data_IF_845901017700
#
_entry.id   IF_845901017700
#
_cell.length_a   1.000
_cell.length_b   1.000
_cell.length_c   1.000
_cell.angle_alpha   90.00
_cell.angle_beta   90.00
_cell.angle_gamma   90.00
#
_symmetry.space_group_name_H-M   'P 1'
#
loop_
_entity.id
_entity.type
_entity.pdbx_description
1 polymer ?
#
# COMPACT_ATOMS: atom_id res chain seq x y z
N UNK A 1 -10.43 -23.33 2.46
CA UNK A 1 -10.42 -22.14 2.91
C UNK A 1 -11.64 -21.67 3.78
N UNK A 2 -12.65 -21.45 3.23
CA UNK A 2 -14.37 -21.27 4.65
C UNK A 2 -13.50 -21.53 5.79
N UNK A 3 -13.68 -23.58 5.81
CA UNK A 3 -12.97 -24.36 7.25
C UNK A 3 -12.15 -23.62 7.86
N UNK A 4 -11.29 -22.33 7.70
CA UNK A 4 -10.64 -21.49 8.90
C UNK A 4 -11.28 -20.64 9.28
N UNK A 5 -12.63 -20.36 9.47
CA UNK A 5 -13.57 -20.22 10.10
C UNK A 5 -14.35 -21.06 10.95
N UNK A 6 -14.34 -21.82 10.46
CA UNK A 6 -15.10 -22.93 10.69
C UNK A 6 -14.87 -23.59 12.19
N UNK A 7 -13.25 -24.01 12.00
CA UNK A 7 -12.25 -24.76 12.62
C UNK A 7 -10.96 -24.32 12.67
N UNK A 8 -10.49 -23.08 13.05
CA UNK A 8 -9.27 -22.65 12.92
C UNK A 8 -8.10 -23.35 13.57
N UNK A 9 -8.28 -24.50 14.23
CA UNK A 9 -7.58 -25.04 14.90
C UNK A 9 -6.92 -26.50 13.75
N UNK A 10 -7.98 -26.56 13.10
CA UNK A 10 -7.60 -27.97 12.09
C UNK A 10 -7.21 -27.19 11.01
N UNK A 11 -6.09 -28.51 10.98
CA UNK A 11 -5.09 -28.29 9.83
C UNK A 11 -5.13 -28.58 8.26
N UNK A 12 -6.59 -28.50 8.08
CA UNK A 12 -7.35 -28.94 6.60
C UNK A 12 -6.92 -27.72 5.76
N UNK A 13 -7.44 -26.51 6.80
CA UNK A 13 -7.65 -25.22 5.67
C UNK A 13 -5.88 -24.92 5.38
N UNK A 14 -4.84 -25.38 6.13
CA UNK A 14 -3.10 -25.02 5.68
C UNK A 14 -3.13 -25.96 4.60
N UNK A 15 -3.53 -27.10 4.68
CA UNK A 15 -3.48 -28.06 3.14
C UNK A 15 -3.76 -27.60 2.11
N UNK A 16 -5.53 -27.43 2.09
CA UNK A 16 -6.30 -26.75 1.26
C UNK A 16 -5.51 -25.06 0.60
N UNK A 17 -4.79 -24.54 1.55
CA UNK A 17 -4.28 -23.33 0.83
C UNK A 17 -2.64 -23.72 0.50
N UNK A 18 -2.28 -24.40 0.90
CA UNK A 18 -0.88 -25.20 0.26
C UNK A 18 -1.16 -25.63 -0.87
N UNK A 19 -2.60 -26.46 -0.85
CA UNK A 19 -2.49 -27.68 -1.99
C UNK A 19 -2.77 -25.90 -3.43
N UNK A 20 -3.35 -25.35 -3.00
CA UNK A 20 -4.35 -24.05 -3.49
C UNK A 20 -2.77 -23.16 -4.91
N UNK A 21 -2.10 -23.41 -3.89
CA UNK A 21 -0.74 -22.06 -3.93
C UNK A 21 -0.15 -22.84 -4.65
N UNK A 22 0.31 -24.05 -4.74
CA UNK A 22 1.13 -25.39 -5.56
C UNK A 22 0.50 -24.89 -6.98
N UNK A 23 -0.78 -25.15 -6.89
CA UNK A 23 -1.58 -25.14 -8.22
C UNK A 23 -1.35 -23.83 -9.06
N UNK A 24 -1.37 -22.97 -8.46
CA UNK A 24 -1.49 -21.86 -8.93
C UNK A 24 0.14 -20.85 -9.68
N UNK A 25 0.28 -21.23 -8.63
CA UNK A 25 2.36 -21.02 -9.17
C UNK A 25 2.69 -21.70 -10.36
N UNK A 26 2.48 -22.98 -10.37
CA UNK A 26 3.11 -24.17 -11.21
C UNK A 26 1.79 -24.28 -12.85
N UNK A 27 0.94 -23.56 -12.31
CA UNK A 27 -0.21 -23.02 -13.98
C UNK A 27 0.42 -21.76 -14.12
N UNK A 28 1.06 -20.78 -13.87
CA UNK A 28 1.27 -19.26 -13.49
C UNK A 28 3.14 -19.64 -14.20
N UNK A 29 3.77 -20.33 -14.12
CA UNK A 29 5.09 -20.66 -14.33
C UNK A 29 5.24 -21.13 -15.62
N UNK A 30 3.91 -22.36 -15.99
CA UNK A 30 3.85 -22.89 -17.21
C UNK A 30 3.40 -22.00 -18.43
N UNK A 31 2.29 -20.95 -18.28
CA UNK A 31 2.47 -19.60 -18.57
C UNK A 31 3.23 -18.89 -19.07
N UNK A 32 4.16 -18.55 -18.53
CA UNK A 32 5.37 -17.50 -18.30
C UNK A 32 6.30 -18.12 -19.02
N UNK A 33 6.41 -19.36 -19.14
CA UNK A 33 8.10 -20.16 -19.94
C UNK A 33 7.50 -20.51 -21.40
N UNK A 34 5.70 -19.60 -22.11
CA UNK A 34 5.61 -19.84 -23.59
C UNK A 34 5.21 -21.37 -24.13
N UNK A 35 4.79 -22.16 -23.16
CA UNK A 35 4.26 -23.37 -22.79
C UNK A 35 3.04 -23.32 -23.76
N UNK A 36 2.98 -22.94 -24.96
CA UNK A 36 1.68 -22.35 -25.27
C UNK A 36 0.64 -22.43 -25.01
N UNK A 37 -0.21 -21.78 -24.59
CA UNK A 37 -1.79 -21.85 -24.08
C UNK A 37 -2.59 -23.02 -24.52
N UNK A 38 -3.09 -24.07 -23.68
CA UNK A 38 -3.76 -25.53 -23.79
C UNK A 38 -4.46 -25.67 -25.05
N UNK A 39 -4.72 -25.47 -26.26
CA UNK A 39 -5.88 -25.22 -27.17
C UNK A 39 -6.78 -26.16 -26.61
N UNK A 40 -7.17 -27.32 -25.94
CA UNK A 40 -7.94 -27.85 -25.07
C UNK A 40 -8.63 -26.80 -24.26
N UNK A 41 -8.13 -25.75 -23.63
CA UNK A 41 -9.00 -25.05 -22.85
C UNK A 41 -9.68 -24.25 -23.74
N UNK A 42 -10.84 -23.60 -23.81
CA UNK A 42 -11.52 -22.72 -24.22
C UNK A 42 -11.05 -21.29 -23.51
N UNK A 43 -10.84 -20.32 -24.38
CA UNK A 43 -11.30 -18.76 -23.69
C UNK A 43 -12.12 -18.37 -22.45
N UNK A 44 -13.51 -18.96 -22.44
CA UNK A 44 -14.25 -18.71 -21.74
C UNK A 44 -13.86 -19.66 -20.27
N UNK A 45 -13.53 -21.08 -20.20
CA UNK A 45 -13.09 -21.65 -19.57
C UNK A 45 -12.10 -21.13 -18.56
N UNK A 46 -11.34 -20.19 -19.34
CA UNK A 46 -10.07 -19.54 -18.81
C UNK A 46 -10.53 -18.06 -17.82
N UNK A 47 -11.56 -17.93 -18.55
CA UNK A 47 -11.99 -16.17 -18.02
C UNK A 47 -12.76 -17.03 -16.49
N UNK A 48 -13.31 -18.10 -16.63
CA UNK A 48 -13.71 -18.31 -15.30
C UNK A 48 -13.16 -18.76 -14.08
N UNK A 49 -11.97 -19.83 -14.64
CA UNK A 49 -11.07 -20.29 -14.04
C UNK A 49 -10.25 -18.59 -13.06
N UNK A 50 -10.23 -18.00 -13.74
CA UNK A 50 -9.89 -16.62 -13.13
C UNK A 50 -11.08 -15.58 -12.07
N UNK A 51 -11.71 -15.93 -12.50
CA UNK A 51 -12.86 -15.10 -11.42
C UNK A 51 -12.66 -16.02 -9.99
N UNK A 52 -12.94 -17.53 -10.48
CA UNK A 52 -12.98 -18.22 -9.18
C UNK A 52 -11.59 -18.02 -8.62
N UNK A 53 -10.47 -18.22 -9.26
CA UNK A 53 -9.48 -17.54 -8.08
C UNK A 53 -9.46 -15.85 -7.65
N UNK A 54 -9.83 -15.03 -8.29
CA UNK A 54 -10.33 -13.90 -7.50
C UNK A 54 -11.19 -13.70 -6.35
N UNK A 55 -12.04 -14.65 -6.74
CA UNK A 55 -12.87 -15.04 -5.40
C UNK A 55 -12.30 -15.40 -4.31
N UNK A 56 -11.39 -17.11 -4.85
CA UNK A 56 -10.75 -17.02 -3.74
C UNK A 56 -9.86 -16.27 -2.86
N UNK A 57 -9.06 -15.16 -3.48
CA UNK A 57 -8.41 -14.54 -2.90
C UNK A 57 -9.12 -13.17 -1.95
N UNK A 58 -10.14 -13.22 -2.94
CA UNK A 58 -11.07 -11.69 -1.90
C UNK A 58 -11.16 -12.38 -0.75
N UNK A 59 -11.90 -13.57 -1.11
CA UNK A 59 -12.47 -14.57 0.56
C UNK A 59 -11.11 -14.53 1.30
N UNK A 60 -10.13 -15.27 1.17
CA UNK A 60 -9.35 -15.51 1.76
C UNK A 60 -8.52 -14.42 2.30
N UNK A 61 -8.34 -13.48 1.65
CA UNK A 61 -7.12 -12.19 2.28
C UNK A 61 -8.24 -11.11 2.72
N UNK A 62 -9.24 -10.65 2.70
CA UNK A 62 -10.11 -9.62 3.20
C UNK A 62 -11.01 -10.46 4.18
N UNK A 63 -11.08 -11.98 4.53
CA UNK A 63 -11.99 -12.43 5.42
C UNK A 63 -11.37 -12.95 6.37
N UNK A 64 -10.26 -13.56 6.34
CA UNK A 64 -9.44 -14.27 7.52
C UNK A 64 -8.09 -13.97 7.47
N UNK A 65 -7.09 -13.41 6.68
CA UNK A 65 -5.95 -13.35 7.17
C UNK A 65 -5.52 -12.16 8.13
N UNK A 66 -4.77 -11.54 8.59
CA UNK A 66 -4.11 -10.75 9.20
C UNK A 66 -5.23 -10.16 10.58
N UNK A 67 -6.62 -11.07 10.55
CA UNK A 67 -6.90 -10.78 11.61
C UNK A 67 -6.62 -11.35 13.27
N UNK A 68 -7.02 -10.94 14.15
CA UNK A 68 -7.12 -11.08 15.83
C UNK A 68 -7.45 -12.68 15.27
N UNK A 69 -6.53 -13.61 16.37
CA UNK A 69 -6.33 -15.00 15.85
C UNK A 69 -7.09 -15.16 17.45
N UNK A 70 -7.99 -16.53 17.75
CA UNK A 70 -8.77 -16.62 19.37
C UNK A 70 -7.30 -17.13 20.01
N UNK A 71 -6.80 -16.30 20.98
CA UNK A 71 -5.34 -16.81 22.27
C UNK A 71 -5.98 -17.86 22.86
N UNK A 72 -6.60 -18.37 22.74
CA UNK A 72 -6.89 -19.57 23.63
C UNK A 72 -7.07 -21.38 23.13
N UNK A 73 -6.60 -21.44 22.48
CA UNK A 73 -6.85 -22.78 21.69
C UNK A 73 -5.44 -23.19 20.89
N UNK A 74 -4.57 -21.79 20.39
CA UNK A 74 -3.54 -22.14 19.93
C UNK A 74 -2.45 -22.23 19.97
N UNK A 75 -0.97 -23.26 19.82
CA UNK A 75 0.38 -22.80 20.49
C UNK A 75 1.05 -21.42 19.69
N UNK A 76 2.38 -21.17 19.97
CA UNK A 76 2.67 -20.24 19.16
C UNK A 76 3.09 -20.63 18.44
N UNK A 77 3.68 -21.42 17.79
CA UNK A 77 4.04 -22.26 16.61
C UNK A 77 2.97 -22.61 15.74
N UNK A 78 1.66 -22.77 16.48
CA UNK A 78 0.55 -22.81 15.50
C UNK A 78 0.73 -21.80 14.81
N UNK A 79 0.34 -20.53 15.25
CA UNK A 79 0.25 -18.96 15.31
C UNK A 79 1.36 -18.65 14.23
N UNK A 80 2.91 -18.44 14.31
CA UNK A 80 3.12 -18.21 13.67
C UNK A 80 3.44 -19.33 12.20
N UNK A 81 3.14 -20.39 12.21
CA UNK A 81 2.73 -21.23 10.86
C UNK A 81 1.19 -20.49 9.99
N UNK A 82 0.46 -20.05 10.81
CA UNK A 82 -0.55 -19.59 10.29
C UNK A 82 -0.13 -18.16 9.52
N UNK A 83 0.44 -17.54 10.18
CA UNK A 83 1.03 -16.16 9.81
C UNK A 83 1.75 -16.51 8.67
N UNK A 84 2.96 -17.17 8.54
CA UNK A 84 4.10 -17.48 7.47
C UNK A 84 2.80 -17.85 6.35
N UNK A 85 2.23 -18.75 6.64
CA UNK A 85 1.02 -19.20 5.32
C UNK A 85 0.27 -18.04 4.63
N UNK A 86 -0.01 -17.34 5.72
CA UNK A 86 -0.87 -15.70 4.95
C UNK A 86 -0.04 -14.81 4.45
N UNK A 87 1.38 -15.03 5.17
CA UNK A 87 2.09 -13.65 4.35
C UNK A 87 3.02 -14.81 2.70
N UNK A 88 2.92 -15.89 2.90
CA UNK A 88 2.85 -16.60 1.51
C UNK A 88 2.16 -16.56 0.38
N UNK A 89 0.97 -16.58 1.07
CA UNK A 89 -0.41 -16.22 -0.25
C UNK A 89 -0.32 -14.66 -0.66
N UNK A 90 0.41 -13.87 0.04
CA UNK A 90 0.35 -12.84 -0.10
C UNK A 90 1.56 -12.46 -1.34
N UNK A 91 2.53 -13.07 -0.95
CA UNK A 91 3.81 -13.54 -1.87
C UNK A 91 3.21 -13.72 -3.12
N UNK A 92 2.61 -15.11 -3.30
CA UNK A 92 2.02 -15.79 -4.64
C UNK A 92 1.53 -14.54 -5.30
N UNK A 93 0.40 -13.77 -4.45
CA UNK A 93 -0.32 -13.49 -5.41
C UNK A 93 0.16 -11.81 -6.01
N UNK A 94 1.43 -11.19 -4.89
CA UNK A 94 1.81 -10.28 -5.19
C UNK A 94 3.13 -10.19 -6.28
N UNK A 95 3.92 -11.55 -6.32
CA UNK A 95 5.02 -11.73 -6.98
C UNK A 95 4.78 -12.64 -7.88
N UNK A 96 4.11 -13.50 -7.86
CA UNK A 96 3.73 -14.59 -8.69
C UNK A 96 2.76 -14.75 -9.39
N UNK A 97 2.05 -13.72 -9.44
CA UNK A 97 0.71 -14.04 -10.31
C UNK A 97 0.97 -12.46 -11.10
N UNK A 98 0.76 -11.25 -9.83
CA UNK A 98 0.68 -9.75 -10.38
C UNK A 98 1.90 -9.18 -11.64
N UNK A 99 2.70 -10.15 -11.19
CA UNK A 99 4.04 -9.29 -11.78
C UNK A 99 4.46 -10.14 -12.82
N UNK A 100 3.53 -11.35 -13.22
CA UNK A 100 3.96 -12.16 -14.06
C UNK A 100 3.07 -12.12 -15.45
N UNK A 101 3.44 -12.30 -16.70
CA UNK A 101 2.74 -12.64 -17.83
C UNK A 101 1.96 -13.72 -17.50
N UNK A 102 0.43 -13.06 -17.56
CA UNK A 102 -0.71 -14.26 -17.38
C UNK A 102 -1.34 -13.50 -18.34
N UNK A 103 -2.51 -14.57 -18.57
CA UNK A 103 -3.96 -14.21 -19.65
C UNK A 103 -5.16 -13.89 -18.73
N UNK A 104 -5.08 -13.22 -17.69
CA UNK A 104 -6.44 -13.22 -16.51
C UNK A 104 -6.90 -11.24 -17.34
N UNK A 105 -8.00 -11.52 -17.20
CA UNK A 105 -9.20 -9.95 -17.71
C UNK A 105 -8.43 -9.24 -17.19
N UNK A 106 -8.33 -7.90 -17.52
CA UNK A 106 -8.69 -6.73 -17.28
C UNK A 106 -9.07 -6.77 -15.93
N UNK A 107 -10.41 -6.64 -15.82
CA UNK A 107 -11.43 -6.45 -14.74
C UNK A 107 -10.90 -7.78 -13.60
N UNK A 108 -10.38 -8.28 -13.88
CA UNK A 108 -9.85 -9.73 -12.50
C UNK A 108 -8.58 -9.17 -12.63
N UNK A 109 -7.44 -8.39 -13.47
CA UNK A 109 -6.48 -7.70 -12.41
C UNK A 109 -7.03 -6.77 -11.39
N UNK A 110 -7.63 -5.74 -11.28
CA UNK A 110 -8.13 -4.77 -11.04
C UNK A 110 -8.51 -5.09 -9.71
N UNK A 111 -9.73 -6.35 -9.66
CA UNK A 111 -10.08 -7.07 -8.54
C UNK A 111 -9.43 -7.82 -7.68
N UNK A 112 -7.82 -8.29 -8.09
CA UNK A 112 -6.94 -8.81 -7.24
C UNK A 112 -6.19 -7.22 -6.70
N UNK A 113 -5.85 -6.54 -7.64
CA UNK A 113 -4.68 -5.60 -6.61
C UNK A 113 -6.28 -4.31 -5.88
N UNK A 114 -7.65 -4.53 -5.96
CA UNK A 114 -8.08 -3.74 -4.89
C UNK A 114 -8.37 -4.85 -3.79
N UNK A 115 -8.03 -6.12 -3.83
CA UNK A 115 -7.95 -7.15 -2.73
C UNK A 115 -6.80 -6.40 -1.87
N UNK A 116 -5.56 -6.56 -2.33
CA UNK A 116 -4.36 -6.13 -1.70
C UNK A 116 -4.80 -4.62 -0.88
N UNK A 117 -5.42 -3.68 -1.52
CA UNK A 117 -5.41 -2.30 -1.02
C UNK A 117 -6.42 -2.70 0.06
N UNK A 118 -7.57 -3.21 -0.02
CA UNK A 118 -8.45 -3.47 1.36
C UNK A 118 -8.03 -4.05 2.27
N UNK A 119 -6.95 -4.94 2.07
CA UNK A 119 -5.92 -5.44 3.04
C UNK A 119 -4.97 -4.03 3.84
N UNK A 120 -4.43 -3.60 2.58
CA UNK A 120 -3.37 -2.59 3.10
C UNK A 120 -4.04 -1.59 3.93
N UNK A 121 -5.32 -1.44 3.66
CA UNK A 121 -6.19 -0.32 4.70
C UNK A 121 -6.46 -0.45 5.73
N UNK A 122 -6.40 -1.76 6.65
CA UNK A 122 -6.77 -2.01 7.83
C UNK A 122 -6.11 -1.23 8.92
N UNK A 123 -4.59 -0.93 9.01
CA UNK A 123 -4.46 -0.03 10.13
C UNK A 123 -4.70 1.41 9.58
N UNK A 124 -4.71 1.52 8.34
CA UNK A 124 -5.70 3.40 8.38
C UNK A 124 -6.61 4.10 8.66
N UNK A 125 -7.66 2.73 7.97
CA UNK A 125 -8.74 2.46 8.59
C UNK A 125 -9.52 2.49 9.74
N UNK A 126 -8.81 1.73 10.92
CA UNK A 126 -9.12 1.79 12.55
C UNK A 126 -8.97 3.53 13.26
N UNK A 127 -10.40 3.51 13.87
CA UNK A 127 -9.84 5.04 14.82
C UNK A 127 -9.35 4.89 15.97
N UNK A 128 -8.26 5.51 16.23
CA UNK A 128 -7.32 5.59 17.12
C UNK A 128 -7.11 4.15 18.54
N UNK A 129 -8.14 4.33 19.07
CA UNK A 129 -8.48 3.61 20.18
C UNK A 129 -8.46 2.07 20.05
N UNK A 130 -9.00 2.28 18.71
CA UNK A 130 -8.89 0.08 18.29
C UNK A 130 -7.72 -0.10 17.68
N UNK A 131 -6.45 0.83 16.74
CA UNK A 131 -5.62 0.51 16.67
C UNK A 131 -4.45 0.42 17.75
N UNK A 132 -4.63 1.09 18.47
CA UNK A 132 -3.77 1.13 19.48
C UNK A 132 -4.40 -0.71 20.11
N UNK A 133 -4.99 -1.37 20.48
CA UNK A 133 -5.97 -2.43 20.62
C UNK A 133 -5.18 -3.63 19.38
N UNK A 134 -4.57 -3.34 18.46
CA UNK A 134 -4.24 -4.16 17.05
C UNK A 134 -3.30 -5.15 17.17
N UNK A 135 -3.56 -6.41 17.27
CA UNK A 135 -2.11 -6.70 17.48
C UNK A 135 -1.55 -6.99 16.34
N UNK A 136 -0.04 -7.21 16.52
CA UNK A 136 1.25 -7.14 15.58
C UNK A 136 1.18 -7.76 14.13
N UNK A 137 1.04 -9.01 14.36
CA UNK A 137 0.45 -9.70 13.65
C UNK A 137 -0.38 -8.93 12.11
N UNK A 138 -1.67 -8.24 12.68
CA UNK A 138 -2.22 -7.99 11.72
C UNK A 138 -1.52 -6.58 10.94
N UNK A 139 -1.30 -5.54 12.31
CA UNK A 139 -0.96 -4.54 11.74
C UNK A 139 0.56 -4.59 10.76
N UNK A 140 0.92 -5.74 10.75
CA UNK A 140 2.04 -6.20 10.17
C UNK A 140 1.77 -6.51 8.70
N UNK A 141 0.98 -8.01 8.26
CA UNK A 141 -0.16 -8.02 7.38
C UNK A 141 -0.46 -7.07 6.61
N UNK A 142 -1.24 -5.64 7.20
CA UNK A 142 -1.54 -4.73 6.55
C UNK A 142 -0.64 -3.89 5.80
N UNK A 143 0.35 -3.96 6.66
CA UNK A 143 1.67 -3.22 6.07
C UNK A 143 2.52 -3.90 4.78
N UNK A 144 2.38 -5.62 5.01
CA UNK A 144 3.34 -6.24 3.79
C UNK A 144 2.21 -5.84 2.39
N UNK A 145 0.85 -5.75 2.72
CA UNK A 145 -0.42 -5.70 1.60
C UNK A 145 -0.07 -4.61 1.17
N UNK A 146 0.43 -3.11 1.76
CA UNK A 146 0.83 -1.46 1.55
C UNK A 146 2.06 -2.24 0.35
N UNK A 147 3.49 -2.73 1.26
CA UNK A 147 4.45 -2.97 0.31
C UNK A 147 4.34 -3.42 -0.95
N UNK A 148 3.35 -4.61 -1.13
CA UNK A 148 3.28 -5.09 -2.35
C UNK A 148 2.50 -4.09 -3.64
N UNK A 149 1.44 -3.46 -2.85
CA UNK A 149 1.40 -2.14 -3.68
C UNK A 149 2.45 -1.37 -3.96
N UNK A 150 3.26 -0.81 -3.38
CA UNK A 150 4.50 -0.40 -4.03
C UNK A 150 5.24 -0.72 -5.04
N UNK A 151 5.49 -2.17 -4.26
CA UNK A 151 6.69 -3.44 -5.23
C UNK A 151 5.29 -3.37 -7.03
N UNK A 152 4.10 -3.59 -7.35
CA UNK A 152 3.31 -3.35 -8.59
C UNK A 152 4.25 -2.41 -9.21
N UNK A 153 3.55 -1.01 -7.94
CA UNK A 153 3.95 0.21 -8.53
C UNK A 153 5.04 0.84 -9.20
N UNK A 154 6.32 -0.24 -8.75
CA UNK A 154 7.75 0.33 -8.64
C UNK A 154 8.07 -0.44 -10.27
N UNK A 155 9.03 0.59 -11.09
CA UNK A 155 9.73 -0.09 -11.79
C UNK A 155 11.39 0.29 -12.00
N UNK A 156 11.71 -1.03 -12.26
CA UNK A 156 13.44 -0.82 -12.27
C UNK A 156 13.85 -1.36 -13.86
N UNK A 157 15.50 -0.61 -14.09
CA UNK A 157 15.56 -0.61 -15.52
C UNK A 157 16.14 -2.46 -15.81
N UNK A 158 16.21 -3.00 -14.10
CA UNK A 158 17.01 -4.45 -14.94
C UNK A 158 15.35 -5.44 -15.21
N UNK A 159 14.10 -5.19 -14.40
CA UNK A 159 13.41 -5.79 -14.71
C UNK A 159 12.97 -5.81 -16.97
N UNK A 160 13.80 -6.71 -17.17
CA UNK A 160 13.56 -7.13 -18.76
C UNK A 160 12.38 -7.61 -19.12
N UNK A 161 11.04 -7.48 -18.33
CA UNK A 161 9.85 -8.01 -18.16
C UNK A 161 8.95 -7.36 -18.20
N UNK A 162 9.25 -5.56 -18.64
CA UNK A 162 7.98 -4.73 -18.82
C UNK A 162 6.82 -5.36 -19.56
N UNK A 163 5.84 -6.17 -19.71
CA UNK A 163 4.94 -6.58 -20.59
C UNK A 163 3.65 -6.19 -20.42
N UNK A 164 2.53 -6.03 -21.25
CA UNK A 164 1.17 -5.55 -21.19
C UNK A 164 0.82 -5.97 -19.54
N UNK A 165 0.83 -6.83 -19.65
CA UNK A 165 0.38 -7.17 -18.48
C UNK A 165 0.37 -6.19 -16.85
N UNK A 166 1.87 -6.18 -17.13
CA UNK A 166 2.45 -5.66 -15.71
C UNK A 166 2.33 -4.40 -16.21
N UNK A 167 2.03 -3.81 -17.11
CA UNK A 167 2.23 -2.55 -17.39
C UNK A 167 0.59 -2.01 -16.83
N UNK A 168 -0.53 -2.56 -17.16
CA UNK A 168 -2.05 -2.69 -16.54
C UNK A 168 -1.85 -2.52 -14.93
N UNK A 169 -1.23 -3.64 -14.67
CA UNK A 169 -1.30 -3.57 -12.91
C UNK A 169 -0.21 -2.82 -12.47
N UNK A 170 1.02 -2.14 -12.91
CA UNK A 170 1.27 -1.14 -12.63
C UNK A 170 0.34 0.04 -12.32
N UNK A 171 0.00 0.64 -13.65
CA UNK A 171 -1.14 1.47 -13.52
C UNK A 171 -2.36 1.94 -12.60
N UNK A 172 -2.75 0.34 -12.71
CA UNK A 172 -4.16 0.33 -11.25
C UNK A 172 -3.07 0.75 -10.08
N UNK A 173 -2.56 -0.28 -9.53
CA UNK A 173 -1.79 -0.17 -8.30
C UNK A 173 -1.34 1.08 -8.10
N UNK A 174 -0.92 1.74 -9.05
CA UNK A 174 -0.18 2.80 -9.08
C UNK A 174 -1.25 4.35 -8.35
N UNK A 175 -2.60 4.32 -9.08
CA UNK A 175 -3.75 5.29 -9.13
C UNK A 175 -3.89 4.61 -7.34
N UNK A 176 -4.11 3.40 -6.74
CA UNK A 176 -4.45 3.01 -6.04
C UNK A 176 -3.79 3.32 -4.71
N UNK A 177 -2.80 2.95 -5.28
CA UNK A 177 -1.69 3.14 -3.89
C UNK A 177 -1.14 4.65 -3.72
N UNK A 178 -1.13 5.56 -4.67
CA UNK A 178 -1.36 7.14 -4.62
C UNK A 178 -2.43 7.66 -3.54
N UNK A 179 -3.57 7.60 -3.69
CA UNK A 179 -4.72 7.25 -3.11
C UNK A 179 -4.74 7.15 -1.59
N UNK A 180 -4.16 5.47 -1.56
CA UNK A 180 -4.04 4.94 -0.18
C UNK A 180 -3.23 5.91 0.54
N UNK A 181 -1.56 6.26 -0.14
CA UNK A 181 -1.03 7.12 1.00
C UNK A 181 -1.67 8.42 1.28
N UNK A 182 -2.26 9.17 0.18
CA UNK A 182 -3.27 10.79 0.67
C UNK A 182 -3.81 10.18 1.31
N UNK A 183 -4.56 9.10 1.74
CA UNK A 183 -5.42 9.14 3.04
C UNK A 183 -4.82 8.56 4.13
N UNK A 184 -3.55 7.75 4.23
CA UNK A 184 -3.08 7.69 5.41
C UNK A 184 -2.26 8.54 5.51
N UNK A 185 -1.30 9.92 5.17
CA UNK A 185 -1.12 11.39 5.47
C UNK A 185 -1.93 12.00 6.50
N UNK A 186 -3.24 12.38 5.56
CA UNK A 186 -4.27 13.24 5.93
C UNK A 186 -4.85 12.19 7.55
N UNK A 187 -5.26 11.41 7.49
CA UNK A 187 -5.40 10.10 8.75
C UNK A 187 -4.49 10.43 9.93
N UNK A 188 -3.17 10.49 9.49
CA UNK A 188 -1.98 10.16 10.46
C UNK A 188 -2.34 12.30 11.06
N UNK A 189 -2.04 13.03 10.44
CA UNK A 189 -2.49 14.20 11.03
C UNK A 189 -3.77 14.76 11.47
N UNK A 190 -4.83 13.87 11.31
CA UNK A 190 -6.08 13.89 11.55
C UNK A 190 -6.19 13.37 12.96
N UNK A 191 -5.28 11.93 13.09
CA UNK A 191 -5.46 11.22 14.14
C UNK A 191 -4.49 12.29 15.62
N UNK A 192 -3.69 12.85 15.15
CA UNK A 192 -2.97 14.24 16.15
C UNK A 192 -3.29 15.15 16.78
N UNK A 193 -4.61 15.66 15.96
CA UNK A 193 -5.20 16.80 16.22
C UNK A 193 -6.48 15.89 17.38
N UNK A 194 -6.68 15.30 16.50
CA UNK A 194 -7.94 14.88 17.51
C UNK A 194 -7.60 14.56 18.77
N UNK A 195 -6.05 14.20 19.23
CA UNK A 195 -5.41 13.60 20.54
C UNK A 195 -5.14 14.59 21.07
N UNK A 196 -4.84 15.79 20.00
CA UNK A 196 -4.23 17.19 21.21
C UNK A 196 -5.43 17.66 21.10
N UNK A 197 -7.01 17.57 20.54
CA UNK A 197 -8.01 18.51 21.51
C UNK A 197 -8.74 17.27 22.32
N UNK A 198 -8.76 16.51 22.66
CA UNK A 198 -9.11 15.64 23.49
C UNK A 198 -8.39 15.75 24.91
N UNK A 199 -7.24 15.71 25.02
CA UNK A 199 -6.23 16.65 26.21
C UNK A 199 -6.26 17.66 26.50
N UNK A 200 -6.72 18.73 25.74
CA UNK A 200 -7.55 19.85 26.39
C UNK A 200 -8.85 20.08 26.71
N UNK A 201 -9.55 19.41 26.27
CA UNK A 201 -11.04 19.40 26.88
C UNK A 201 -10.93 19.00 28.53
N UNK A 202 -9.54 18.74 28.55
CA UNK A 202 -9.59 18.64 30.71
C UNK A 202 -9.04 19.48 30.79
N UNK A 203 -8.56 20.57 30.31
CA UNK A 203 -7.45 22.14 30.51
C UNK A 203 -7.63 23.09 30.09
N UNK A 204 -8.45 23.54 29.53
CA UNK A 204 -9.47 24.57 29.71
C UNK A 204 -9.17 25.72 28.51
N UNK A 205 -8.05 25.52 27.51
CA UNK A 205 -7.69 26.62 26.62
C UNK A 205 -8.42 26.33 25.30
N UNK A 206 -8.20 27.29 24.37
CA UNK A 206 -9.06 27.87 23.37
C UNK A 206 -8.60 27.49 21.75
N UNK A 207 -7.83 26.63 21.59
CA UNK A 207 -6.87 26.34 20.58
C UNK A 207 -6.71 24.96 20.60
N UNK A 208 -7.60 24.29 19.69
CA UNK A 208 -6.89 22.96 19.87
C UNK A 208 -5.65 21.90 18.92
N UNK A 209 -5.22 23.06 17.85
CA UNK A 209 -4.28 23.21 17.35
C UNK A 209 -3.01 23.72 17.40
N UNK A 210 -2.78 24.18 18.88
CA UNK A 210 -1.27 24.56 19.16
C UNK A 210 -0.43 23.13 20.11
N UNK A 211 -1.40 21.39 20.01
CA UNK A 211 -0.93 20.82 21.01
C UNK A 211 -0.98 19.35 20.15
N UNK A 212 -1.03 19.54 18.93
CA UNK A 212 -1.08 18.60 18.07
C UNK A 212 0.52 17.64 18.01
N UNK A 213 0.80 16.67 18.46
CA UNK A 213 2.04 16.34 18.24
C UNK A 213 2.61 16.04 19.69
N UNK A 214 1.95 16.49 21.00
CA UNK A 214 2.04 16.37 22.17
C UNK A 214 1.41 14.86 23.30
N UNK A 215 0.92 14.09 22.26
CA UNK A 215 0.32 12.91 22.74
C UNK A 215 1.50 11.64 21.55
N UNK A 216 1.75 10.25 21.93
CA UNK A 216 2.42 9.63 20.97
C UNK A 216 1.11 8.68 21.03
N UNK A 217 1.33 8.60 18.92
CA UNK A 217 0.21 7.74 18.08
C UNK A 217 0.44 6.29 18.55
N UNK A 218 -0.44 5.66 18.64
CA UNK A 218 -0.43 3.81 18.16
C UNK A 218 0.71 3.31 17.54
N UNK A 219 1.79 2.51 18.42
CA UNK A 219 2.97 2.72 17.28
C UNK A 219 2.43 1.69 15.81
N UNK A 220 1.27 1.02 15.48
CA UNK A 220 0.76 0.49 14.44
C UNK A 220 0.53 1.99 12.65
N UNK A 221 0.18 3.02 14.16
CA UNK A 221 0.21 4.06 13.05
C UNK A 221 1.48 4.76 12.84
N UNK A 222 2.40 4.93 14.01
CA UNK A 222 3.64 5.41 13.45
C UNK A 222 4.39 4.41 12.43
N UNK A 223 4.37 3.36 12.36
CA UNK A 223 5.04 2.70 11.47
C UNK A 223 4.63 2.31 10.09
N UNK A 224 3.09 2.38 10.27
CA UNK A 224 2.14 2.67 8.79
C UNK A 224 2.85 4.08 8.46
N UNK A 225 2.90 5.18 8.83
CA UNK A 225 3.85 6.69 8.11
C UNK A 225 5.04 6.41 7.66
N UNK A 226 6.07 5.97 8.63
CA UNK A 226 7.38 6.25 8.75
C UNK A 226 7.52 5.15 7.28
N UNK A 227 6.94 3.56 7.37
CA UNK A 227 6.83 3.10 6.43
C UNK A 227 6.85 3.68 4.40
N UNK A 228 5.11 4.61 4.97
CA UNK A 228 4.43 5.06 3.86
C UNK A 228 6.04 6.36 3.06
N UNK A 229 6.30 6.83 3.92
CA UNK A 229 7.18 8.13 3.59
C UNK A 229 8.51 7.31 3.05
N UNK A 230 8.95 6.41 3.43
CA UNK A 230 10.47 6.10 2.92
C UNK A 230 9.89 5.35 1.75
N UNK A 231 9.01 4.64 1.52
CA UNK A 231 8.48 4.08 -0.12
C UNK A 231 8.35 5.12 -0.90
N UNK A 232 7.52 5.86 -0.47
CA UNK A 232 7.27 7.41 -1.22
C UNK A 232 8.29 7.69 -1.70
N UNK A 233 9.76 7.79 -1.24
CA UNK A 233 10.77 8.52 -1.30
C UNK A 233 11.77 7.71 -2.47
N UNK A 234 11.68 6.10 -2.39
CA UNK A 234 12.59 5.10 -3.18
C UNK A 234 11.59 4.84 -5.11
N UNK A 235 10.15 5.06 -4.46
CA UNK A 235 9.35 4.70 -5.17
C UNK A 235 10.12 5.71 -6.77
N UNK A 236 10.03 4.75 -7.98
CA UNK A 236 10.12 5.02 -9.13
C UNK A 236 8.69 4.32 -9.94
N UNK A 237 8.48 5.21 -10.71
CA UNK A 237 7.37 4.58 -11.48
C UNK A 237 7.56 4.82 -13.24
N UNK A 238 7.15 3.79 -14.02
CA UNK A 238 7.29 3.70 -15.72
C UNK A 238 6.50 4.80 -16.27
N UNK A 239 6.59 5.45 -17.22
CA UNK A 239 6.31 6.43 -17.55
C UNK A 239 4.80 6.27 -18.71
N UNK A 240 4.60 4.64 -19.09
CA UNK A 240 3.54 4.54 -19.11
C UNK A 240 2.22 4.58 -17.83
N UNK A 241 2.94 4.16 -16.42
CA UNK A 241 2.02 4.03 -15.48
C UNK A 241 1.56 5.54 -14.87
N UNK A 242 3.12 6.75 -15.08
CA UNK A 242 2.91 7.99 -15.01
C UNK A 242 1.59 8.91 -15.48
N UNK A 243 1.19 7.80 -17.07
CA UNK A 243 0.42 8.67 -17.95
C UNK A 243 -1.26 8.76 -17.27
N UNK A 244 -1.64 8.03 -16.26
CA UNK A 244 -2.50 7.54 -15.32
C UNK A 244 -2.96 8.53 -14.41
N UNK A 245 -1.92 9.15 -14.21
CA UNK A 245 -1.87 9.96 -12.58
C UNK A 245 -2.70 11.27 -12.88
N UNK A 246 -3.36 11.52 -11.57
CA UNK A 246 -4.71 12.65 -11.89
C UNK A 246 -3.79 14.04 -11.97
N UNK A 247 -2.87 14.28 -12.53
CA UNK A 247 -2.24 15.50 -12.77
C UNK A 247 -2.75 16.74 -13.61
N UNK A 248 -3.01 17.59 -13.43
CA UNK A 248 -3.37 18.56 -14.51
C UNK A 248 -2.16 18.26 -15.56
N UNK A 249 -2.99 19.19 -16.93
CA UNK A 249 -2.42 18.42 -18.24
C UNK A 249 -1.00 19.32 -18.69
N UNK A 250 -1.07 20.85 -18.05
CA UNK A 250 -0.18 21.68 -17.90
C UNK A 250 1.15 20.59 -17.25
N UNK A 251 1.03 20.07 -16.57
CA UNK A 251 2.36 19.67 -15.39
C UNK A 251 2.26 18.32 -16.36
N UNK A 252 1.53 17.37 -16.76
CA UNK A 252 1.84 16.17 -17.67
C UNK A 252 2.82 16.46 -19.11
N UNK A 253 2.21 17.57 -19.54
CA UNK A 253 3.39 18.13 -20.12
C UNK A 253 4.86 18.18 -20.00
N UNK A 254 5.32 18.72 -18.75
CA UNK A 254 6.51 19.42 -18.29
C UNK A 254 7.69 17.75 -17.64
N UNK A 255 6.44 16.57 -17.34
CA UNK A 255 6.36 15.67 -16.52
C UNK A 255 7.36 14.51 -17.68
N UNK A 256 6.91 14.86 -18.99
CA UNK A 256 7.22 13.46 -19.91
C UNK A 256 8.65 14.40 -20.72
N UNK A 257 8.85 15.62 -20.24
CA UNK A 257 10.54 16.14 -21.10
C UNK A 257 11.54 16.07 -19.98
N UNK A 258 11.08 16.65 -18.75
CA UNK A 258 12.12 16.79 -17.84
C UNK A 258 11.82 15.52 -16.53
N UNK A 259 10.81 14.97 -16.00
CA UNK A 259 10.97 13.90 -15.41
C UNK A 259 11.81 12.56 -15.40
N UNK A 260 13.52 12.91 -15.18
CA UNK A 260 14.04 12.26 -15.77
C UNK A 260 14.29 11.06 -14.59
N UNK A 261 13.82 11.71 -12.97
CA UNK A 261 13.46 10.70 -11.94
C UNK A 261 12.08 10.15 -11.73
N UNK A 262 11.27 9.93 -12.87
CA UNK A 262 10.41 9.23 -12.55
C UNK A 262 9.51 9.15 -11.33
N UNK A 263 9.47 10.03 -10.93
CA UNK A 263 8.53 10.52 -9.11
C UNK A 263 7.63 11.31 -9.14
N UNK A 264 6.44 11.08 -10.45
CA UNK A 264 5.26 12.18 -10.57
C UNK A 264 4.66 11.88 -9.73
N UNK A 265 4.37 10.64 -8.85
CA UNK A 265 3.55 10.41 -7.90
C UNK A 265 3.65 11.65 -6.44
N UNK A 266 4.43 12.22 -6.42
CA UNK A 266 5.26 12.78 -5.20
C UNK A 266 4.29 14.34 -5.60
N UNK A 267 3.94 14.77 -7.35
CA UNK A 267 3.43 15.95 -7.68
C UNK A 267 2.22 15.74 -7.14
N UNK A 268 1.33 14.07 -7.62
CA UNK A 268 0.12 14.77 -6.96
C UNK A 268 -0.28 14.61 -5.41
N UNK A 269 0.88 13.81 -4.42
CA UNK A 269 0.51 14.18 -3.21
C UNK A 269 1.13 15.10 -1.98
N UNK A 270 1.57 15.99 -3.07
CA UNK A 270 2.40 17.11 -3.14
C UNK A 270 1.09 18.55 -2.06
N UNK A 271 -0.02 18.21 -1.96
CA UNK A 271 -1.03 19.22 -1.00
C UNK A 271 -0.71 18.69 -0.27
N UNK A 272 -0.52 17.45 0.29
CA UNK A 272 -1.05 16.53 1.34
C UNK A 272 0.33 16.53 1.93
N UNK A 273 1.35 16.69 1.88
CA UNK A 273 3.32 17.26 2.03
C UNK A 273 3.09 18.21 2.84
N UNK A 274 2.45 19.15 2.16
CA UNK A 274 2.72 20.81 2.10
C UNK A 274 1.58 20.87 3.58
N UNK A 275 0.54 20.34 3.85
CA UNK A 275 0.11 20.02 4.44
C UNK A 275 0.60 19.41 5.88
N UNK A 276 1.18 18.26 6.15
CA UNK A 276 1.80 17.71 6.91
C UNK A 276 3.26 18.72 7.42
N UNK A 277 3.87 19.21 6.74
CA UNK A 277 4.83 20.05 6.78
C UNK A 277 4.61 21.58 7.39
N UNK A 278 3.35 22.14 7.21
CA UNK A 278 3.21 23.39 7.82
C UNK A 278 2.84 22.95 9.04
N UNK A 279 1.75 21.91 9.33
CA UNK A 279 1.31 21.55 10.55
C UNK A 279 2.75 21.52 12.14
N UNK A 280 3.73 20.93 10.97
CA UNK A 280 4.77 20.91 12.29
C UNK A 280 5.58 22.68 12.14
N UNK A 281 5.33 23.14 11.32
CA UNK A 281 6.04 24.22 11.11
C UNK A 281 5.36 25.48 11.98
N UNK A 282 4.33 25.38 12.25
CA UNK A 282 3.15 25.74 13.02
C UNK A 282 3.56 26.00 14.58
N UNK A 283 3.85 24.11 14.63
CA UNK A 283 4.63 23.53 15.53
C UNK A 283 5.97 23.57 16.34
N UNK A 284 6.81 24.57 15.62
CA UNK A 284 8.41 24.88 15.59
C UNK A 284 8.53 26.04 16.77
N UNK A 285 8.16 25.84 18.41
CA UNK A 285 8.76 26.47 19.20
C UNK A 285 9.26 25.21 20.08
N UNK A 286 9.16 23.92 19.58
CA UNK A 286 9.60 22.83 20.74
C UNK A 286 10.77 21.75 19.59
N UNK A 287 12.05 22.06 20.13
CA UNK A 287 12.84 21.24 19.90
C UNK A 287 13.20 19.50 19.21
N UNK A 288 12.34 18.87 19.42
CA UNK A 288 12.32 17.33 19.18
C UNK A 288 12.58 16.83 17.90
N UNK A 289 12.46 18.03 17.00
CA UNK A 289 11.66 16.63 15.86
C UNK A 289 13.19 17.31 14.12
N UNK A 290 14.16 17.98 15.01
CA UNK A 290 15.04 18.43 14.25
C UNK A 290 16.05 17.24 13.72
N UNK A 291 15.63 16.10 14.70
CA UNK A 291 16.61 14.40 14.74
C UNK A 291 15.93 13.57 13.63
N UNK A 292 14.33 14.11 13.22
CA UNK A 292 13.58 13.22 12.36
C UNK A 292 13.48 13.54 11.03
N UNK A 293 13.69 14.86 10.70
CA UNK A 293 14.07 15.42 9.56
C UNK A 293 15.85 15.05 9.08
N UNK A 294 16.36 15.23 9.65
CA UNK A 294 18.06 14.68 9.05
C UNK A 294 17.95 13.09 9.12
N UNK A 295 17.02 12.49 9.65
CA UNK A 295 17.63 11.25 9.47
C UNK A 295 16.66 10.40 7.81
N UNK A 296 15.85 11.21 6.97
CA UNK A 296 14.95 10.76 6.52
C UNK A 296 15.59 11.45 5.08
N UNK A 297 16.66 12.50 4.93
CA UNK A 297 16.70 13.19 4.27
C UNK A 297 16.06 14.11 3.14
N UNK A 298 14.89 14.58 3.86
CA UNK A 298 13.30 15.43 3.95
C UNK A 298 13.56 16.44 3.70
N UNK A 299 14.54 17.39 5.06
CA UNK A 299 15.06 18.59 4.86
C UNK A 299 15.92 19.08 3.06
N UNK A 300 16.83 17.76 2.56
CA UNK A 300 17.51 17.80 1.57
C UNK A 300 16.25 17.88 0.55
N UNK A 301 15.60 17.15 0.62
CA UNK A 301 14.26 16.97 -0.16
C UNK A 301 13.43 17.74 -0.90
N UNK A 302 12.46 18.40 0.75
CA UNK A 302 11.89 19.19 0.67
C UNK A 302 12.58 20.52 0.27
N UNK A 303 13.90 21.16 0.93
CA UNK A 303 14.56 22.37 0.10
C UNK A 303 15.25 22.35 -1.35
N UNK A 304 15.25 20.97 -1.84
CA UNK A 304 16.08 21.01 -2.85
C UNK A 304 15.06 20.55 -3.87
N UNK A 305 14.22 19.92 -3.84
CA UNK A 305 12.96 19.11 -4.83
C UNK A 305 11.76 20.27 -5.10
N UNK A 306 11.35 20.41 -3.62
CA UNK A 306 10.00 21.19 -3.50
C UNK A 306 10.82 22.85 -3.89
N UNK A 307 11.82 23.13 -3.50
CA UNK A 307 12.32 24.39 -3.71
C UNK A 307 13.44 24.68 -5.73
N UNK A 308 13.50 23.49 -5.88
CA UNK A 308 14.07 23.47 -7.58
C UNK A 308 12.97 23.29 -8.57
N UNK A 309 11.55 22.64 -7.78
CA UNK A 309 10.42 22.51 -8.56
C UNK A 309 9.75 23.96 -8.82
N UNK A 310 9.94 24.66 -7.43
CA UNK A 310 9.50 26.26 -6.86
C UNK A 310 10.22 27.16 -7.76
N UNK A 311 11.12 27.03 -8.26
CA UNK A 311 12.29 27.96 -8.74
C UNK A 311 12.01 28.40 -10.40
N UNK A 312 11.69 26.99 -10.65
CA UNK A 312 11.00 27.17 -12.13
C UNK A 312 9.32 27.83 -12.77
N UNK A 313 8.68 27.56 -11.34
CA UNK A 313 7.22 27.35 -10.88
C UNK A 313 6.84 28.99 -10.51
N UNK A 314 6.56 29.71 -11.96
CA UNK A 314 5.82 30.91 -11.38
C UNK A 314 4.39 30.76 -11.56
N UNK A 315 4.12 30.71 -9.93
CA UNK A 315 2.68 30.53 -9.34
C UNK A 315 1.69 31.68 -10.11
N UNK A 316 2.37 32.61 -10.84
CA UNK A 316 1.25 33.60 -11.37
C UNK A 316 0.33 33.06 -12.47
N UNK A 317 0.39 31.71 -12.54
CA UNK A 317 -0.04 31.52 -14.50
C UNK A 317 -1.32 30.22 -13.95
N UNK A 318 -1.83 30.35 -12.86
CA UNK A 318 -2.74 29.73 -11.77
C UNK A 318 -3.72 30.62 -11.20
N UNK A 319 -4.23 31.79 -11.74
CA UNK A 319 -5.23 32.46 -11.33
C UNK A 319 -6.43 32.58 -12.79
#
# INVERSE_FOLDING_TARGET
>A
MRTRRDSPDAALWRLAVEGFNRIIVDDTCKLAANYGIDPSISRLARIRIWKEIADVYEIFLVGYCGRALPSNSLSALELKADESLEMSILDILGDKILKSQIDAPLDILQRLVTTLDRCASRTCSLPIETVELMPSHCSRFSLTCLHKLFSLSSFSNEDGDWNMTRSEVSKTSTMILVSRCEYILKKFLSDEIDLGARLHQFNGNSDPTLYAGECPLPPARVEEIIFVLQELAHLVIHLDTASVLPLHPHLMGGILEENRGRRSHLLVLFPSFCELVISRIVFLSCEPLLVYAEKLELEGWCKYYLYSSLKNWDCRSLA
#
